data_IF_167685400524
#
_entry.id   IF_167685400524
#
_cell.length_a   1.000
_cell.length_b   1.000
_cell.length_c   1.000
_cell.angle_alpha   90.00
_cell.angle_beta   90.00
_cell.angle_gamma   90.00
#
_symmetry.space_group_name_H-M   'P 1'
#
loop_
_entity.id
_entity.type
_entity.pdbx_description
1 polymer ?
#
# COMPACT_ATOMS: atom_id res chain seq x y z
N UNK A 1 1.11 2.41 1.50
CA UNK A 1 2.40 1.22 1.10
C UNK A 1 3.46 1.85 1.63
N UNK A 2 4.19 0.73 2.63
CA UNK A 2 5.24 0.51 3.41
C UNK A 2 6.66 0.91 1.92
N UNK A 3 8.04 1.57 2.82
CA UNK A 3 8.73 1.59 2.19
C UNK A 3 9.63 0.45 2.37
N UNK A 4 10.91 0.39 1.58
CA UNK A 4 11.89 -0.54 1.50
C UNK A 4 12.27 -0.75 2.83
N UNK A 5 12.71 -1.96 3.25
CA UNK A 5 13.19 -2.68 4.50
C UNK A 5 12.23 -2.83 5.77
N UNK A 6 10.51 -2.70 4.83
CA UNK A 6 9.25 -3.12 6.10
C UNK A 6 8.61 -3.68 5.62
N UNK A 7 7.00 -3.54 6.00
CA UNK A 7 5.70 -4.57 5.87
C UNK A 7 4.58 -3.47 6.39
N UNK A 8 3.55 -3.83 6.31
CA UNK A 8 2.32 -3.51 6.69
C UNK A 8 1.87 -2.84 7.89
N UNK A 9 2.20 -3.74 9.02
CA UNK A 9 2.25 -2.91 10.32
C UNK A 9 2.57 -1.97 10.83
N UNK A 10 4.03 -1.48 10.07
CA UNK A 10 5.02 -0.38 10.07
C UNK A 10 3.82 0.94 9.64
N UNK A 11 2.95 0.39 8.66
CA UNK A 11 1.61 1.56 8.71
C UNK A 11 0.75 1.96 9.86
N UNK A 12 0.61 0.85 10.84
CA UNK A 12 -0.43 0.73 11.85
C UNK A 12 -0.86 2.18 12.12
N UNK A 13 0.47 2.96 12.70
CA UNK A 13 0.18 4.21 13.67
C UNK A 13 -0.59 5.14 12.53
N UNK A 14 -0.11 5.18 11.43
CA UNK A 14 -0.39 6.12 10.32
C UNK A 14 -2.08 5.66 10.28
N UNK A 15 -2.61 4.57 9.97
CA UNK A 15 -3.79 4.22 9.58
C UNK A 15 -5.02 4.62 10.98
N UNK A 16 -4.34 4.39 12.06
CA UNK A 16 -4.65 4.81 13.27
C UNK A 16 -5.32 5.98 13.66
N UNK A 17 -4.32 6.84 13.19
CA UNK A 17 -4.36 8.37 12.79
C UNK A 17 -5.43 8.72 12.42
N UNK A 18 -5.16 8.39 10.70
CA UNK A 18 -6.49 8.50 9.82
C UNK A 18 -7.56 8.26 10.26
N UNK A 19 -7.95 7.42 10.64
CA UNK A 19 -8.79 6.26 11.34
C UNK A 19 -9.91 7.67 12.27
N UNK A 20 -9.06 8.00 13.07
CA UNK A 20 -9.08 8.85 14.52
C UNK A 20 -9.69 10.41 13.69
N UNK A 21 -8.85 10.84 13.05
CA UNK A 21 -9.01 11.88 11.81
C UNK A 21 -10.33 11.96 11.22
N UNK A 22 -10.58 10.56 10.41
CA UNK A 22 -11.91 10.43 9.66
C UNK A 22 -12.73 9.52 10.21
N UNK A 23 -13.91 10.03 11.00
CA UNK A 23 -14.61 8.95 11.48
C UNK A 23 -15.46 7.90 9.86
N UNK A 24 -15.16 6.66 10.17
CA UNK A 24 -16.41 5.93 9.27
C UNK A 24 -15.04 5.61 8.11
N UNK A 25 -14.00 6.30 7.45
CA UNK A 25 -12.97 5.81 6.36
C UNK A 25 -12.52 4.61 6.67
N UNK A 26 -12.57 4.03 5.50
CA UNK A 26 -11.63 2.81 5.24
C UNK A 26 -10.62 2.91 4.64
N UNK A 27 -9.52 2.34 5.79
CA UNK A 27 -7.99 2.55 5.52
C UNK A 27 -7.34 1.20 5.55
N UNK A 28 -6.46 0.41 4.39
CA UNK A 28 -6.18 -0.89 4.64
C UNK A 28 -4.56 0.06 4.34
N UNK A 29 -3.78 -0.91 4.91
CA UNK A 29 -2.29 -1.00 4.85
C UNK A 29 -1.61 -2.27 4.47
N UNK A 30 -1.25 -2.00 2.47
CA UNK A 30 -1.58 -3.33 1.75
C UNK A 30 0.06 -4.07 2.18
N UNK A 31 0.61 -5.14 1.85
CA UNK A 31 1.42 -6.41 2.45
C UNK A 31 1.72 -6.88 1.05
N UNK A 32 3.43 -6.54 0.61
CA UNK A 32 3.46 -7.09 -0.39
C UNK A 32 5.07 -8.20 -0.65
N UNK A 33 4.12 -9.27 -1.12
CA UNK A 33 4.88 -10.64 -0.59
C UNK A 33 4.91 -11.24 0.29
N UNK A 34 6.29 -11.53 0.89
CA UNK A 34 6.76 -11.76 2.48
C UNK A 34 7.32 -9.84 3.39
N UNK A 35 6.95 -9.10 3.19
CA UNK A 35 6.97 -8.02 3.64
C UNK A 35 7.92 -7.31 3.52
N UNK A 36 9.08 -7.29 5.04
CA UNK A 36 10.46 -7.06 4.68
C UNK A 36 11.09 -7.68 3.71
N UNK A 37 11.07 -8.78 3.38
CA UNK A 37 12.16 -8.87 2.90
C UNK A 37 11.90 -9.13 1.15
N UNK A 38 10.41 -9.10 0.54
CA UNK A 38 10.19 -9.11 -0.46
C UNK A 38 10.45 -7.58 -0.91
N UNK A 39 10.27 -6.50 -0.13
CA UNK A 39 10.70 -4.86 -0.34
C UNK A 39 11.83 -4.98 -1.17
N UNK A 40 12.78 -5.60 -0.66
CA UNK A 40 13.85 -5.59 -1.31
C UNK A 40 14.59 -6.26 -2.64
N UNK A 41 14.17 -7.89 -2.27
CA UNK A 41 14.23 -9.41 -2.93
C UNK A 41 13.16 -8.90 -4.14
N UNK A 42 11.82 -8.55 -4.37
CA UNK A 42 11.18 -8.53 -5.58
C UNK A 42 11.69 -7.12 -6.45
N UNK A 43 11.36 -7.69 -7.79
CA UNK A 43 11.60 -6.18 -8.61
C UNK A 43 10.33 -5.31 -8.53
N UNK A 44 10.57 -4.32 -8.24
CA UNK A 44 9.77 -3.52 -8.50
C UNK A 44 8.29 -3.36 -9.53
N UNK A 45 8.93 -3.88 -10.37
CA UNK A 45 7.41 -3.79 -11.62
C UNK A 45 6.35 -5.18 -11.05
N UNK A 46 7.10 -6.33 -10.27
CA UNK A 46 6.54 -6.93 -10.06
C UNK A 46 5.63 -6.60 -8.42
N UNK A 47 6.20 -6.00 -7.41
CA UNK A 47 5.55 -4.79 -6.51
C UNK A 47 4.19 -4.30 -6.47
N UNK A 48 4.69 -3.89 -7.81
CA UNK A 48 3.56 -2.86 -8.66
C UNK A 48 1.82 -3.77 -9.27
N UNK A 49 2.54 -4.70 -9.97
CA UNK A 49 1.88 -5.69 -10.31
C UNK A 49 0.57 -6.19 -8.85
N UNK A 50 1.46 -6.80 -7.84
CA UNK A 50 0.87 -7.19 -6.64
C UNK A 50 0.08 -6.25 -6.09
N UNK A 51 0.79 -4.62 -5.99
CA UNK A 51 -0.38 -3.81 -5.53
C UNK A 51 -1.29 -3.40 -5.97
N UNK A 52 -1.72 -3.69 -7.58
CA UNK A 52 -3.26 -3.23 -7.72
C UNK A 52 -3.86 -4.67 -8.17
N UNK A 53 -3.50 -5.62 -7.88
CA UNK A 53 -4.28 -7.53 -7.73
C UNK A 53 -4.77 -6.91 -6.64
N UNK A 54 -4.22 -6.36 -5.59
CA UNK A 54 -4.71 -6.15 -4.00
C UNK A 54 -5.91 -5.58 -3.94
N UNK A 55 -5.14 -4.06 -4.83
CA UNK A 55 -6.67 -3.25 -4.61
C UNK A 55 -7.42 -3.72 -5.76
N UNK A 56 -7.70 -3.90 -6.96
CA UNK A 56 -8.67 -4.64 -8.02
C UNK A 56 -9.57 -5.66 -7.48
N UNK A 57 -9.34 -6.35 -6.15
CA UNK A 57 -9.48 -6.96 -5.42
C UNK A 57 -10.57 -6.91 -4.25
N UNK A 58 -10.38 -5.51 -4.17
CA UNK A 58 -10.95 -4.38 -2.78
C UNK A 58 -12.26 -4.24 -3.28
N UNK A 59 -13.41 -4.46 -3.07
CA UNK A 59 -14.66 -4.21 -2.96
C UNK A 59 -14.88 -2.33 -2.69
N UNK A 60 -14.37 -2.22 -1.54
CA UNK A 60 -13.81 -0.99 -0.71
C UNK A 60 -13.41 -0.04 -1.52
N UNK A 61 -12.87 0.01 -2.62
CA UNK A 61 -11.64 0.87 -3.31
C UNK A 61 -11.67 1.07 -4.80
N UNK A 62 -13.25 0.14 -5.16
CA UNK A 62 -14.22 0.49 -6.37
C UNK A 62 -14.50 1.66 -6.92
N UNK A 63 -15.03 2.55 -6.03
CA UNK A 63 -15.75 4.08 -6.27
C UNK A 63 -14.39 4.75 -6.35
N UNK A 64 -13.20 4.81 -6.04
CA UNK A 64 -12.29 5.47 -6.11
C UNK A 64 -11.18 5.98 -4.80
N UNK A 65 -10.53 6.15 -4.60
CA UNK A 65 -9.60 5.92 -3.24
C UNK A 65 -8.33 6.99 -3.51
N UNK A 66 -7.71 7.49 -2.04
CA UNK A 66 -6.78 8.06 -2.09
C UNK A 66 -5.42 7.00 -1.86
N UNK A 67 -4.13 7.45 -2.13
CA UNK A 67 -3.36 6.55 -1.89
C UNK A 67 -1.94 7.33 -1.19
N UNK A 68 -1.32 6.82 -0.20
CA UNK A 68 0.22 7.04 0.75
C UNK A 68 0.92 5.74 0.63
N UNK A 69 1.98 6.60 0.07
CA UNK A 69 3.05 5.69 -0.38
C UNK A 69 4.24 6.24 0.73
N UNK A 70 5.36 5.43 1.78
CA UNK A 70 6.15 5.93 2.00
C UNK A 70 7.66 5.32 1.48
N UNK A 71 8.58 6.07 1.17
CA UNK A 71 10.01 5.78 0.99
C UNK A 71 9.61 5.33 -0.68
N UNK A 72 10.48 4.07 -1.01
CA UNK A 72 9.83 3.21 -2.37
C UNK A 72 8.35 2.63 -1.97
N UNK A 73 7.50 3.00 -0.68
CA UNK A 73 6.25 2.99 -1.18
C UNK A 73 5.77 3.97 -2.32
N UNK A 74 6.36 5.34 -2.09
CA UNK A 74 5.88 6.41 -3.18
C UNK A 74 5.95 5.72 -4.44
N UNK A 75 7.23 5.00 -4.77
CA UNK A 75 7.21 4.45 -6.41
C UNK A 75 6.50 3.52 -6.72
N UNK A 76 5.97 2.68 -5.95
CA UNK A 76 5.14 1.54 -5.74
C UNK A 76 3.48 2.37 -6.74
N UNK A 77 3.48 2.84 -5.19
CA UNK A 77 2.14 3.53 -5.66
C UNK A 77 1.80 4.40 -6.93
N UNK A 78 3.08 5.14 -7.33
CA UNK A 78 2.90 6.21 -8.67
C UNK A 78 2.93 4.65 -9.66
N UNK A 79 4.11 4.10 -10.16
CA UNK A 79 3.64 2.95 -10.77
C UNK A 79 2.04 1.98 -11.26
N UNK A 80 1.48 2.23 -9.91
CA UNK A 80 -0.03 1.83 -10.02
C UNK A 80 -0.89 2.49 -10.71
N UNK A 81 -0.56 4.03 -10.84
CA UNK A 81 -1.42 5.05 -10.97
C UNK A 81 -0.93 5.43 -12.65
N UNK A 82 0.41 5.20 -13.04
CA UNK A 82 0.76 5.55 -14.68
C UNK A 82 0.73 4.24 -15.35
N UNK A 83 0.58 3.31 -15.10
CA UNK A 83 1.02 1.74 -15.73
C UNK A 83 -0.20 1.05 -15.87
#
# INVERSE_FOLDING_TARGET
MHGITSNADAMNDVAKWIRSTYPGIYVISIEIGDGKEDSYLLPLDIQVEKFCQTVRSNENLDQGFNLVGYSQGSIIVRGAVER
#
